data_IF_490140978077
#
_entry.id   IF_490140978077
#
_cell.length_a   1.000
_cell.length_b   1.000
_cell.length_c   1.000
_cell.angle_alpha   90.00
_cell.angle_beta   90.00
_cell.angle_gamma   90.00
#
_symmetry.space_group_name_H-M   'P 1'
#
loop_
_entity.id
_entity.type
_entity.pdbx_description
1 polymer ?
#
# COMPACT_ATOMS: atom_id res chain seq x y z
N UNK A 1 14.51 -21.07 -9.14
CA UNK A 1 13.29 -21.05 -8.21
C UNK A 1 13.79 -21.19 -6.76
N UNK A 2 14.48 -20.05 -6.34
CA UNK A 2 15.31 -19.52 -4.73
C UNK A 2 14.62 -18.18 -4.65
N UNK A 3 13.93 -17.21 -5.52
CA UNK A 3 13.84 -15.76 -4.86
C UNK A 3 12.72 -15.81 -4.29
N UNK A 4 12.09 -15.91 -4.04
CA UNK A 4 10.90 -15.86 -3.15
C UNK A 4 11.05 -16.78 -1.64
N UNK A 5 12.12 -18.03 -1.98
CA UNK A 5 12.25 -18.85 -0.52
C UNK A 5 12.84 -18.26 -0.15
N UNK A 6 13.46 -17.14 -0.43
CA UNK A 6 14.80 -16.25 1.13
C UNK A 6 13.80 -15.58 1.97
N UNK A 7 13.68 -15.93 3.33
CA UNK A 7 13.58 -15.43 4.14
C UNK A 7 13.58 -13.58 4.03
N UNK A 8 15.25 -13.05 4.05
CA UNK A 8 15.11 -12.26 3.93
C UNK A 8 14.65 -11.05 2.93
N UNK A 9 14.17 -11.72 1.62
CA UNK A 9 13.23 -10.97 0.42
C UNK A 9 11.50 -11.03 1.27
N UNK A 10 11.01 -12.29 1.93
CA UNK A 10 9.87 -12.05 2.43
C UNK A 10 10.03 -10.96 3.58
N UNK A 11 11.25 -11.17 4.43
CA UNK A 11 11.11 -9.67 5.37
C UNK A 11 11.21 -8.05 4.90
N UNK A 12 12.17 -8.15 3.27
CA UNK A 12 12.05 -6.92 3.02
C UNK A 12 10.28 -6.27 2.46
N UNK A 13 9.92 -7.26 1.63
CA UNK A 13 8.86 -6.72 1.02
C UNK A 13 7.58 -6.40 2.09
N UNK A 14 7.64 -6.95 3.76
CA UNK A 14 6.57 -7.13 4.42
C UNK A 14 7.04 -5.32 5.01
N UNK A 15 8.24 -5.25 5.63
CA UNK A 15 9.04 -3.69 5.33
C UNK A 15 8.48 -2.50 4.27
N UNK A 16 8.45 -3.09 3.37
CA UNK A 16 8.15 -2.01 2.35
C UNK A 16 6.29 -2.20 2.03
N UNK A 17 5.88 -2.99 2.38
CA UNK A 17 4.19 -2.50 2.38
C UNK A 17 3.67 -1.96 3.87
N UNK A 18 4.62 -1.81 4.85
CA UNK A 18 3.87 -1.44 6.44
C UNK A 18 4.55 0.38 5.67
N UNK A 19 5.56 0.45 5.11
CA UNK A 19 6.08 1.81 4.80
C UNK A 19 5.40 2.22 3.92
N UNK A 20 4.97 1.29 2.78
CA UNK A 20 3.65 2.42 1.86
C UNK A 20 2.50 2.29 2.83
N UNK A 21 1.93 1.87 4.01
CA UNK A 21 0.95 2.28 4.22
C UNK A 21 1.51 3.47 5.17
N UNK A 22 2.34 3.94 5.87
CA UNK A 22 2.47 4.77 6.10
C UNK A 22 2.70 6.05 5.72
N UNK A 23 2.99 6.48 4.62
CA UNK A 23 3.66 7.02 3.29
C UNK A 23 1.79 7.35 2.80
N UNK A 24 0.78 6.39 2.72
CA UNK A 24 -0.22 6.64 2.16
C UNK A 24 -1.20 7.49 3.28
N UNK A 25 -0.81 7.04 4.65
CA UNK A 25 -1.75 7.68 5.47
C UNK A 25 -0.84 9.47 5.64
N UNK A 26 -0.09 9.26 5.65
CA UNK A 26 0.76 10.69 5.72
C UNK A 26 0.55 11.78 4.56
N UNK A 27 0.35 10.97 3.32
CA UNK A 27 0.05 11.85 2.03
C UNK A 27 -1.71 12.62 2.39
N UNK A 28 -2.09 10.96 2.82
CA UNK A 28 -3.53 11.30 2.94
C UNK A 28 -3.78 12.85 3.65
N UNK A 29 -3.59 12.47 5.23
CA UNK A 29 -3.71 13.57 6.13
C UNK A 29 -3.28 14.73 6.10
N UNK A 30 -2.41 15.37 5.15
CA UNK A 30 -1.57 16.78 4.35
C UNK A 30 -2.72 16.74 3.65
N UNK A 31 -3.34 16.34 2.42
CA UNK A 31 -3.79 16.86 1.55
C UNK A 31 -5.65 17.02 0.89
N UNK A 32 -5.81 15.23 1.53
CA UNK A 32 -7.22 14.96 1.55
C UNK A 32 -8.47 15.65 1.87
N UNK A 33 -7.85 15.30 3.46
CA UNK A 33 -8.80 16.77 4.35
C UNK A 33 -8.69 18.46 3.83
N UNK A 34 -7.78 18.48 3.69
CA UNK A 34 -7.37 19.78 3.56
C UNK A 34 -8.09 20.16 2.54
N UNK A 35 -8.06 19.45 0.94
CA UNK A 35 -8.40 20.05 -0.48
C UNK A 35 -10.04 19.57 -0.60
N UNK A 36 -10.64 18.09 -0.04
CA UNK A 36 -11.81 18.10 0.23
C UNK A 36 -12.64 18.26 1.15
N UNK A 37 -11.96 18.63 2.38
CA UNK A 37 -12.99 18.70 3.71
C UNK A 37 -13.15 17.18 4.50
N UNK A 38 -12.81 16.23 3.84
CA UNK A 38 -12.40 14.33 4.47
C UNK A 38 -12.12 14.35 5.24
N UNK A 39 -12.09 13.19 6.40
CA UNK A 39 -11.89 13.08 7.54
C UNK A 39 -10.16 12.38 7.26
N UNK A 40 -9.51 12.43 8.05
CA UNK A 40 -7.95 11.77 8.24
C UNK A 40 -8.20 10.98 9.05
N UNK A 41 -6.87 10.02 7.90
CA UNK A 41 -6.89 8.69 8.39
C UNK A 41 -5.69 7.94 9.99
N UNK A 42 -5.92 7.04 10.49
CA UNK A 42 -4.85 6.53 11.64
C UNK A 42 -4.62 5.66 10.75
N UNK A 43 -3.36 5.30 11.41
CA UNK A 43 -2.77 3.83 10.79
C UNK A 43 -3.65 2.64 9.59
N UNK A 44 -4.19 2.29 10.51
CA UNK A 44 -5.15 0.78 10.72
C UNK A 44 -6.33 1.16 9.29
N UNK A 45 -6.74 2.53 9.43
CA UNK A 45 -7.72 3.04 8.15
C UNK A 45 -6.68 3.59 7.10
N UNK A 46 -5.99 4.09 6.42
CA UNK A 46 -4.80 4.05 5.53
C UNK A 46 -4.35 2.57 5.31
N UNK A 47 -4.45 1.22 6.20
CA UNK A 47 -3.94 0.18 5.40
C UNK A 47 -5.08 -0.70 4.79
N UNK A 48 -6.64 -0.67 5.39
CA UNK A 48 -7.40 -1.07 4.93
C UNK A 48 -7.44 -0.66 3.53
N UNK A 49 -7.57 1.27 3.98
CA UNK A 49 -7.73 1.76 2.25
C UNK A 49 -6.76 1.00 1.12
N UNK A 50 -5.34 1.37 1.54
CA UNK A 50 -4.37 0.13 0.65
C UNK A 50 -4.84 -0.92 -0.19
N UNK A 51 -5.74 -1.49 1.10
CA UNK A 51 -5.83 -3.22 0.35
C UNK A 51 -6.93 -3.14 -0.67
N UNK A 52 -7.80 -1.84 -0.05
CA UNK A 52 -9.27 -1.67 -1.31
C UNK A 52 -8.54 -0.77 -2.21
N UNK A 53 -7.54 -0.51 -2.65
CA UNK A 53 -7.16 0.18 -3.38
C UNK A 53 -6.31 -0.70 -4.50
N UNK A 54 -5.69 -2.20 -4.34
CA UNK A 54 -4.95 -2.80 -4.60
C UNK A 54 -5.78 -4.13 -5.03
N UNK A 55 -6.90 -4.03 -4.46
CA UNK A 55 -8.04 -5.15 -4.93
C UNK A 55 -9.00 -4.43 -6.21
N UNK A 56 -8.80 -3.00 -6.05
CA UNK A 56 -9.50 -2.46 -6.95
C UNK A 56 -8.60 -2.18 -8.47
N UNK A 57 -7.68 -1.82 -8.18
CA UNK A 57 -6.76 -1.36 -9.24
C UNK A 57 -4.58 -1.81 -9.34
N UNK A 58 -5.06 -3.18 -8.52
CA UNK A 58 -3.66 -3.46 -8.42
C UNK A 58 -3.88 -4.68 -9.32
N UNK A 59 -4.34 -5.39 -10.66
CA UNK A 59 -4.72 -6.50 -11.29
C UNK A 59 -4.02 -5.67 -12.48
N UNK A 60 -3.26 -4.82 -12.84
CA UNK A 60 -2.97 -4.21 -14.22
C UNK A 60 -1.48 -4.87 -15.03
N UNK A 61 -1.43 -5.35 -14.26
CA UNK A 61 0.32 -5.81 -14.29
C UNK A 61 0.83 -7.17 -14.75
N UNK A 62 -0.26 -8.24 -14.66
CA UNK A 62 -0.30 -9.97 -14.91
C UNK A 62 -0.41 -10.44 -16.64
N UNK A 63 -1.11 -9.14 -17.26
CA UNK A 63 -0.93 -9.52 -18.66
C UNK A 63 0.26 -9.15 -19.39
N UNK A 64 1.37 -9.06 -18.99
CA UNK A 64 2.54 -8.62 -19.68
C UNK A 64 3.50 -9.81 -19.66
N UNK A 65 3.12 -10.77 -19.09
CA UNK A 65 3.82 -12.12 -18.82
C UNK A 65 3.10 -13.43 -20.00
N UNK A 66 3.23 -13.32 -21.07
CA UNK A 66 2.47 -13.93 -22.36
C UNK A 66 3.70 -13.71 -23.54
#
# INVERSE_FOLDING_TARGET
MLGLANPLILMSLIAVFFLMVALLQWLWNITIPELFGLKELNYWQAMRLLLIATILFGSSGIWLIN
#
